data_IF_933716016370
#
_entry.id   IF_933716016370
#
_cell.length_a   1.000
_cell.length_b   1.000
_cell.length_c   1.000
_cell.angle_alpha   90.00
_cell.angle_beta   90.00
_cell.angle_gamma   90.00
#
_symmetry.space_group_name_H-M   'P 1'
#
loop_
_entity.id
_entity.type
_entity.pdbx_description
1 polymer ?
#
# COMPACT_ATOMS: atom_id res chain seq x y z
N UNK A 1 33.87 3.40 32.39
CA UNK A 1 33.71 3.91 31.07
C UNK A 1 32.80 2.06 30.79
N UNK A 2 32.72 1.14 31.54
CA UNK A 2 31.88 -0.18 31.13
C UNK A 2 30.50 0.16 31.38
N UNK A 3 29.58 1.14 31.95
CA UNK A 3 28.52 1.44 32.47
C UNK A 3 27.70 2.30 31.02
N UNK A 4 28.48 3.90 30.91
CA UNK A 4 27.75 4.17 29.57
C UNK A 4 27.60 3.62 28.31
N UNK A 5 28.65 2.33 27.97
CA UNK A 5 28.44 1.94 26.79
C UNK A 5 27.60 0.47 26.76
N UNK A 6 27.62 0.05 28.32
CA UNK A 6 25.76 -0.50 28.48
C UNK A 6 24.33 -0.17 28.09
N UNK A 7 24.28 1.06 28.62
CA UNK A 7 23.37 1.89 28.69
C UNK A 7 23.17 2.12 26.91
N UNK A 8 24.11 2.31 26.24
CA UNK A 8 24.22 3.27 24.99
C UNK A 8 23.95 1.66 23.56
N UNK A 9 24.26 0.71 24.68
CA UNK A 9 23.70 -0.75 23.32
C UNK A 9 22.63 -1.55 23.78
N UNK A 10 21.98 -0.59 24.93
CA UNK A 10 20.56 -1.28 25.99
C UNK A 10 19.78 -0.22 24.84
N UNK A 11 20.14 1.30 24.66
CA UNK A 11 18.83 2.25 24.22
C UNK A 11 18.73 2.00 22.13
N UNK A 12 20.19 1.36 21.64
CA UNK A 12 20.41 1.44 20.62
C UNK A 12 19.60 -0.02 20.33
N UNK A 13 19.64 -0.87 21.18
CA UNK A 13 18.93 -1.98 20.74
C UNK A 13 17.29 -2.04 21.12
N UNK A 14 17.10 -1.11 21.81
CA UNK A 14 15.93 -0.32 22.21
C UNK A 14 15.05 0.57 21.02
N UNK A 15 15.93 1.30 20.16
CA UNK A 15 15.68 1.94 19.50
C UNK A 15 15.91 1.43 18.07
N UNK A 16 16.55 0.42 18.08
CA UNK A 16 16.47 -0.85 16.69
C UNK A 16 14.98 -1.55 16.89
N UNK A 17 14.39 -1.72 17.99
CA UNK A 17 13.35 -3.04 18.21
C UNK A 17 12.12 -1.71 17.99
N UNK A 18 12.28 -0.67 18.28
CA UNK A 18 11.07 0.39 18.31
C UNK A 18 11.08 0.48 16.32
N UNK A 19 12.02 1.12 16.25
CA UNK A 19 12.87 1.11 14.46
C UNK A 19 12.00 -0.26 13.76
N UNK A 20 12.33 -1.38 14.23
CA UNK A 20 12.02 -3.05 13.66
C UNK A 20 10.65 -2.98 13.38
N UNK A 21 9.66 -3.02 14.42
CA UNK A 21 8.34 -3.18 15.00
C UNK A 21 7.98 -1.50 14.32
N UNK A 22 8.20 -0.69 14.11
CA UNK A 22 7.49 0.09 13.93
C UNK A 22 7.70 1.02 12.35
N UNK A 23 8.74 0.35 11.92
CA UNK A 23 9.14 1.31 10.79
C UNK A 23 9.80 0.50 9.92
N UNK A 24 10.48 -0.92 10.02
CA UNK A 24 10.58 -2.09 9.53
C UNK A 24 9.69 -2.82 8.82
N UNK A 25 8.54 -2.79 9.71
CA UNK A 25 7.91 -3.79 9.57
C UNK A 25 6.21 -1.97 8.71
N UNK A 26 6.65 -2.10 7.43
CA UNK A 26 5.42 -1.22 6.52
C UNK A 26 4.58 -1.80 6.73
N UNK A 27 4.04 -2.92 7.17
CA UNK A 27 2.14 -3.33 6.63
C UNK A 27 1.88 -2.98 7.99
N UNK A 28 2.70 -3.30 9.18
CA UNK A 28 2.41 -2.73 10.77
C UNK A 28 1.94 -1.57 10.72
N UNK A 29 2.86 -0.36 9.89
CA UNK A 29 3.01 1.07 10.08
C UNK A 29 1.50 1.37 9.22
N UNK A 30 1.19 0.65 8.07
CA UNK A 30 -0.01 0.56 7.16
C UNK A 30 -2.04 0.48 8.17
N UNK A 31 -0.84 -0.71 8.78
CA UNK A 31 -2.30 -1.74 9.82
C UNK A 31 -2.27 -0.52 10.73
N UNK A 32 -1.60 0.23 11.40
CA UNK A 32 -2.10 1.26 12.29
C UNK A 32 -2.58 2.42 11.43
N UNK A 33 -2.11 2.90 10.75
CA UNK A 33 -2.77 4.19 10.11
C UNK A 33 -4.15 4.05 9.65
N UNK A 34 -4.04 2.76 9.29
CA UNK A 34 -6.00 2.10 8.91
C UNK A 34 -6.62 2.22 10.26
N UNK A 35 -6.62 1.35 11.33
CA UNK A 35 -7.17 1.46 12.36
C UNK A 35 -7.30 2.81 13.35
N UNK A 36 -6.28 3.75 13.03
CA UNK A 36 -6.63 5.30 13.50
C UNK A 36 -7.62 5.99 12.39
N UNK A 37 -7.55 5.84 11.41
CA UNK A 37 -8.63 6.30 10.12
C UNK A 37 -9.41 5.63 10.57
N UNK A 38 -10.04 4.09 10.71
CA UNK A 38 -11.26 3.96 11.21
C UNK A 38 -11.85 4.16 12.36
N UNK A 39 -11.17 4.25 13.69
CA UNK A 39 -11.46 5.39 14.66
C UNK A 39 -11.87 6.60 14.58
N UNK A 40 -11.15 7.01 13.35
CA UNK A 40 -11.66 8.56 13.49
C UNK A 40 -12.93 8.94 12.41
N UNK A 41 -13.61 7.68 11.79
CA UNK A 41 -13.99 8.16 10.85
C UNK A 41 -15.43 8.68 10.65
N UNK A 42 -16.00 8.42 12.08
CA UNK A 42 -17.66 9.05 12.25
C UNK A 42 -17.26 10.76 12.60
N UNK A 43 -16.03 11.49 12.24
CA UNK A 43 -15.73 12.42 12.46
C UNK A 43 -14.64 12.78 11.46
N UNK A 44 -14.87 12.25 10.12
CA UNK A 44 -14.29 12.90 9.10
C UNK A 44 -14.67 13.45 8.25
N UNK A 45 -14.38 14.67 7.74
CA UNK A 45 -15.50 15.37 6.58
C UNK A 45 -14.32 14.70 5.29
N UNK A 46 -15.13 15.32 4.02
CA UNK A 46 -14.82 14.63 3.03
C UNK A 46 -13.12 14.93 2.87
N UNK A 47 -12.94 15.81 2.67
CA UNK A 47 -11.35 16.22 2.25
C UNK A 47 -10.70 15.55 4.07
N UNK A 48 -10.65 15.61 5.14
CA UNK A 48 -9.73 14.98 5.59
C UNK A 48 -9.83 13.44 5.27
N UNK A 49 -10.97 12.75 4.90
CA UNK A 49 -11.33 11.85 3.99
C UNK A 49 -10.30 11.44 2.97
N UNK A 50 -10.12 12.20 1.78
CA UNK A 50 -9.73 12.20 1.07
C UNK A 50 -7.99 11.94 1.41
N UNK A 51 -7.08 13.39 2.18
CA UNK A 51 -6.32 13.22 2.69
C UNK A 51 -5.22 11.97 3.31
N UNK A 52 -6.37 11.08 4.39
CA UNK A 52 -6.36 10.04 4.60
C UNK A 52 -6.12 8.87 3.86
N UNK A 53 -6.84 9.09 2.92
CA UNK A 53 -6.98 7.53 1.77
C UNK A 53 -5.58 7.74 0.85
N UNK A 54 -5.30 9.32 0.75
CA UNK A 54 -4.00 9.41 -0.34
C UNK A 54 -2.95 9.19 0.33
N UNK A 55 -2.77 9.14 1.93
CA UNK A 55 -1.62 8.63 2.53
C UNK A 55 -1.67 7.28 2.58
N UNK A 56 -2.69 6.34 2.36
CA UNK A 56 -2.83 5.11 2.53
C UNK A 56 -2.04 4.61 0.99
N UNK A 57 -2.53 4.98 0.07
CA UNK A 57 -2.24 4.88 -1.00
C UNK A 57 -0.95 5.00 -1.31
N UNK A 58 -0.28 6.07 -0.52
CA UNK A 58 1.42 6.54 -0.61
C UNK A 58 2.37 5.37 0.17
N UNK A 59 1.57 4.64 1.36
CA UNK A 59 2.34 3.76 1.98
C UNK A 59 2.14 2.61 1.41
N UNK A 60 1.07 2.01 0.64
CA UNK A 60 1.12 0.62 0.00
C UNK A 60 1.68 0.65 -1.24
N UNK A 61 2.04 1.60 -1.84
CA UNK A 61 2.80 1.98 -3.16
C UNK A 61 4.22 1.84 -2.72
N UNK A 62 4.60 2.21 -1.52
CA UNK A 62 6.46 2.45 -1.06
C UNK A 62 6.37 0.91 -0.48
N UNK A 63 5.04 0.34 0.43
CA UNK A 63 5.15 -1.27 0.44
C UNK A 63 5.93 -2.16 -0.54
N UNK A 64 4.93 -1.70 -1.59
CA UNK A 64 5.13 -2.79 -3.16
C UNK A 64 6.24 -2.70 -3.85
N UNK A 65 7.01 -1.59 -3.39
CA UNK A 65 8.43 -1.68 -3.66
C UNK A 65 9.69 -2.59 -2.73
N UNK A 66 9.42 -2.15 -1.61
CA UNK A 66 10.04 -2.63 -0.52
C UNK A 66 9.56 -4.24 -0.60
N UNK A 67 8.61 -4.92 -0.49
CA UNK A 67 8.43 -6.26 -1.31
C UNK A 67 8.49 -6.53 -2.44
N UNK A 68 8.86 -5.89 -3.11
CA UNK A 68 9.39 -6.72 -4.52
C UNK A 68 10.72 -6.86 -4.55
N UNK A 69 11.08 -6.26 -4.01
CA UNK A 69 13.04 -5.93 -3.42
C UNK A 69 13.24 -7.55 -2.98
N UNK A 70 12.75 -7.32 -1.66
CA UNK A 70 12.37 -8.25 -0.73
C UNK A 70 12.09 -9.97 -1.72
N UNK A 71 10.95 -9.99 -2.68
CA UNK A 71 11.06 -10.76 -3.29
C UNK A 71 11.72 -11.80 -4.81
N UNK A 72 12.77 -10.57 -4.89
CA UNK A 72 13.78 -10.70 -6.09
C UNK A 72 15.10 -11.90 -5.68
N UNK A 73 15.13 -12.04 -4.30
CA UNK A 73 16.31 -12.98 -3.66
C UNK A 73 15.10 -14.61 -3.30
N UNK A 74 16.26 -15.57 -2.84
CA UNK A 74 15.82 -16.85 -2.55
C UNK A 74 14.96 -16.73 -1.72
N UNK A 75 13.71 -16.50 -1.66
CA UNK A 75 12.54 -16.48 -0.96
C UNK A 75 11.90 -18.05 -0.27
N UNK A 76 11.76 -18.40 0.85
CA UNK A 76 11.03 -19.35 1.14
C UNK A 76 9.75 -19.54 0.69
N UNK A 77 9.02 -20.69 0.07
CA UNK A 77 7.40 -20.58 -0.33
C UNK A 77 6.58 -20.05 1.21
N UNK A 78 7.11 -20.58 2.53
CA UNK A 78 6.07 -19.78 3.58
C UNK A 78 6.24 -18.80 3.93
N UNK A 79 7.45 -18.34 3.44
CA UNK A 79 7.51 -16.67 3.39
C UNK A 79 6.82 -16.06 2.32
N UNK A 80 7.06 -16.35 1.36
CA UNK A 80 6.00 -15.83 0.30
C UNK A 80 4.25 -16.04 0.31
N UNK A 81 3.74 -16.85 0.77
CA UNK A 81 2.75 -17.65 1.66
C UNK A 81 2.71 -16.35 2.49
N UNK A 82 3.22 -16.05 3.44
CA UNK A 82 2.88 -15.14 4.60
C UNK A 82 2.57 -13.72 3.79
N UNK A 83 3.72 -13.47 3.16
CA UNK A 83 3.57 -11.88 2.20
C UNK A 83 2.64 -11.50 1.54
N UNK A 84 1.85 -12.83 0.97
CA UNK A 84 0.57 -13.01 0.04
C UNK A 84 -0.33 -12.68 1.03
N UNK A 85 -0.62 -13.47 1.99
CA UNK A 85 -1.69 -12.93 2.99
C UNK A 85 -1.29 -11.57 3.63
N UNK A 86 -0.60 -11.07 4.14
CA UNK A 86 -0.43 -9.86 5.08
C UNK A 86 -0.83 -8.57 3.83
N UNK A 87 -0.10 -8.92 2.27
CA UNK A 87 -0.34 -7.57 1.20
C UNK A 87 -1.61 -8.02 1.26
N UNK A 88 -2.30 -8.78 0.85
CA UNK A 88 -3.96 -9.52 0.99
C UNK A 88 -4.94 -8.92 1.76
N UNK A 89 -4.66 -8.90 3.01
CA UNK A 89 -5.11 -7.98 4.09
C UNK A 89 -5.62 -6.17 4.08
N UNK A 90 -3.62 -5.86 3.50
CA UNK A 90 -3.52 -4.74 3.39
C UNK A 90 -4.58 -3.75 2.48
N UNK A 91 -3.92 -4.82 1.04
CA UNK A 91 -4.73 -4.34 -0.47
C UNK A 91 -6.41 -4.48 0.18
N UNK A 92 -6.87 -4.95 0.90
CA UNK A 92 -8.60 -5.29 0.95
C UNK A 92 -8.68 -3.83 1.70
N UNK A 93 -8.28 -3.90 2.92
CA UNK A 93 -8.31 -2.45 3.58
C UNK A 93 -8.07 -1.47 3.18
N UNK A 94 -7.32 -0.92 2.28
CA UNK A 94 -6.72 0.15 1.69
C UNK A 94 -7.97 -0.30 0.42
N UNK A 95 -8.71 -1.11 -0.06
CA UNK A 95 -9.52 -0.68 -1.11
C UNK A 95 -10.69 -0.73 -0.84
N UNK A 96 -11.38 -0.74 0.22
CA UNK A 96 -12.51 -0.55 0.90
C UNK A 96 -12.53 0.94 1.10
N UNK A 97 -11.38 1.49 1.45
CA UNK A 97 -11.37 3.03 1.70
C UNK A 97 -11.42 3.53 0.51
N UNK A 98 -11.00 3.21 -0.57
CA UNK A 98 -11.47 3.55 -1.62
C UNK A 98 -12.50 3.72 -2.22
N UNK A 99 -13.06 2.32 -2.44
CA UNK A 99 -14.74 2.58 -2.59
C UNK A 99 -15.17 3.29 -1.79
N UNK A 100 -15.22 3.62 -0.34
CA UNK A 100 -15.83 4.72 0.38
C UNK A 100 -15.77 6.28 -0.42
N UNK A 101 -14.40 6.42 -1.02
CA UNK A 101 -14.11 8.07 -1.60
C UNK A 101 -14.85 8.24 -2.58
N UNK A 102 -14.96 6.87 -3.63
CA UNK A 102 -15.79 6.99 -5.22
C UNK A 102 -16.99 7.08 -4.62
N UNK A 103 -17.46 5.99 -3.42
CA UNK A 103 -19.30 6.39 -2.93
C UNK A 103 -19.20 8.43 -2.66
N UNK A 104 -18.72 8.23 -2.11
CA UNK A 104 -18.79 9.85 -1.37
C UNK A 104 -18.63 10.95 -2.60
N UNK A 105 -18.00 10.41 -4.01
CA UNK A 105 -17.77 11.24 -5.10
C UNK A 105 -16.81 12.05 -4.46
N UNK A 106 -15.47 11.55 -4.07
CA UNK A 106 -14.38 12.60 -4.00
C UNK A 106 -13.26 12.29 -4.61
N UNK A 107 -12.79 13.14 -5.13
CA UNK A 107 -11.89 13.02 -5.97
C UNK A 107 -10.24 13.44 -5.50
N UNK A 108 -9.47 12.59 -5.52
CA UNK A 108 -8.23 12.37 -4.76
C UNK A 108 -7.43 13.04 -5.66
N UNK A 109 -6.97 14.27 -5.14
CA UNK A 109 -5.51 14.95 -5.60
C UNK A 109 -4.51 14.13 -6.15
N UNK A 110 -3.72 14.25 -7.23
CA UNK A 110 -2.22 13.61 -7.55
C UNK A 110 -1.61 14.17 -6.26
N UNK A 111 -2.00 13.51 -5.40
CA UNK A 111 -0.30 13.31 -4.64
C UNK A 111 1.03 12.40 -4.69
N UNK A 112 0.23 10.82 -5.32
CA UNK A 112 0.60 9.89 -6.13
C UNK A 112 0.85 9.75 -7.46
N UNK A 113 2.14 9.53 -8.35
CA UNK A 113 2.06 9.52 -9.47
C UNK A 113 0.93 7.94 -9.73
N UNK A 114 -0.15 8.03 -10.11
CA UNK A 114 -0.57 7.09 -10.69
C UNK A 114 -0.29 5.99 -11.78
N UNK A 115 0.94 6.22 -12.47
CA UNK A 115 1.23 5.66 -13.40
C UNK A 115 2.63 4.85 -12.99
N UNK A 116 3.45 5.87 -11.92
CA UNK A 116 4.07 4.71 -10.78
C UNK A 116 3.70 3.97 -10.04
N UNK A 117 2.40 3.90 -9.48
CA UNK A 117 1.81 3.31 -8.65
C UNK A 117 1.69 2.09 -9.32
N UNK A 118 0.39 2.26 -10.46
CA UNK A 118 0.63 0.88 -11.25
C UNK A 118 1.23 0.27 -12.10
N UNK A 119 2.84 0.69 -11.64
CA UNK A 119 3.81 0.10 -12.41
C UNK A 119 4.36 -0.97 -11.02
N UNK A 120 4.61 -0.20 -10.30
CA UNK A 120 5.16 -0.88 -8.62
C UNK A 120 4.07 -2.09 -8.18
N UNK A 121 2.97 -1.77 -8.04
CA UNK A 121 1.46 -2.70 -7.68
C UNK A 121 1.62 -3.88 -8.64
N UNK A 122 2.03 -3.91 -10.23
CA UNK A 122 1.71 -4.84 -11.18
C UNK A 122 2.42 -5.32 -10.91
N UNK A 123 3.91 -5.02 -11.41
CA UNK A 123 5.64 -5.65 -10.74
C UNK A 123 5.13 -6.56 -9.78
N UNK A 124 4.28 -6.21 -8.66
CA UNK A 124 4.44 -7.02 -7.58
C UNK A 124 3.64 -8.29 -7.52
N UNK A 125 2.12 -7.36 -8.53
CA UNK A 125 1.42 -8.80 -8.39
C UNK A 125 1.89 -9.71 -9.40
N UNK A 126 2.18 -9.33 -10.35
CA UNK A 126 3.34 -10.60 -11.26
C UNK A 126 4.40 -11.57 -10.75
N UNK A 127 4.74 -11.22 -9.71
CA UNK A 127 5.99 -11.45 -8.77
C UNK A 127 5.39 -12.75 -7.51
N UNK A 128 4.19 -11.84 -7.36
CA UNK A 128 3.26 -12.58 -6.33
C UNK A 128 2.02 -12.78 -6.58
N UNK A 129 1.39 -13.56 -7.11
CA UNK A 129 -0.11 -13.64 -7.91
C UNK A 129 -0.71 -13.72 -6.30
N UNK A 130 -1.95 -13.24 -6.70
CA UNK A 130 -2.85 -13.01 -5.30
C UNK A 130 -2.64 -12.64 -4.16
N UNK A 131 -1.28 -11.29 -4.21
CA UNK A 131 -1.39 -10.10 -3.18
C UNK A 131 -2.09 -9.13 -2.76
N UNK A 132 -2.61 -9.09 -4.04
CA UNK A 132 -4.05 -8.22 -3.64
C UNK A 132 -5.34 -8.15 -4.42
N UNK A 133 -6.26 -7.59 -3.89
CA UNK A 133 -7.95 -7.63 -4.37
C UNK A 133 -7.39 -6.99 -6.10
N UNK A 134 -8.21 -7.91 -6.64
CA UNK A 134 -8.26 -7.84 -8.59
C UNK A 134 -8.49 -6.62 -8.51
N UNK A 135 -9.72 -5.40 -8.03
CA UNK A 135 -10.68 -4.36 -7.87
C UNK A 135 -9.01 -3.22 -8.05
N UNK A 136 -8.26 -3.26 -6.91
CA UNK A 136 -7.41 -2.13 -6.25
C UNK A 136 -7.31 -1.28 -7.10
N UNK A 137 -6.74 -1.71 -8.39
CA UNK A 137 -5.60 -0.82 -9.40
C UNK A 137 -6.74 0.02 -10.01
N UNK A 138 -8.02 -0.90 -10.19
CA UNK A 138 -8.93 -0.01 -11.42
C UNK A 138 -9.47 0.80 -10.22
N UNK A 139 -9.94 0.85 -8.94
CA UNK A 139 -10.60 1.66 -8.34
C UNK A 139 -10.11 2.57 -7.77
N UNK A 140 -8.47 2.33 -7.38
CA UNK A 140 -6.94 3.43 -7.43
C UNK A 140 -7.77 4.46 -8.48
N UNK A 141 -7.60 4.04 -9.48
CA UNK A 141 -7.44 4.75 -11.42
C UNK A 141 -8.62 5.98 -10.79
N UNK A 142 -9.94 5.19 -11.02
CA UNK A 142 -10.83 5.71 -10.72
C UNK A 142 -11.04 6.89 -9.83
N UNK A 143 -10.53 6.50 -8.50
CA UNK A 143 -10.49 7.42 -7.79
C UNK A 143 -9.28 9.09 -7.84
N UNK A 144 -8.33 8.62 -8.52
CA UNK A 144 -7.72 9.82 -9.13
C UNK A 144 -7.91 10.24 -10.29
N UNK A 145 -9.27 10.02 -10.95
CA UNK A 145 -10.06 10.46 -11.99
C UNK A 145 -8.93 10.26 -13.12
N UNK A 146 -8.17 9.29 -12.91
CA UNK A 146 -7.71 8.48 -14.84
C UNK A 146 -8.61 7.48 -15.23
N UNK A 147 -8.41 7.70 -16.31
CA UNK A 147 -9.38 6.95 -17.00
C UNK A 147 -8.66 5.52 -17.30
N UNK A 148 -9.06 4.52 -17.58
CA UNK A 148 -9.01 3.39 -18.10
C UNK A 148 -8.07 3.18 -19.40
N UNK A 149 -7.23 2.65 -19.13
CA UNK A 149 -6.89 2.20 -20.82
C UNK A 149 -7.91 1.62 -21.54
N UNK A 150 -8.00 2.81 -22.77
CA UNK A 150 -9.14 2.54 -23.91
C UNK A 150 -8.73 1.12 -24.76
N UNK A 151 -9.46 -0.29 -24.22
CA UNK A 151 -8.81 -1.07 -24.96
C UNK A 151 -8.66 -0.95 -26.47
N UNK A 152 -7.83 -0.96 -27.05
CA UNK A 152 -7.09 -1.16 -28.38
C UNK A 152 -8.47 -1.86 -29.02
N UNK A 153 -9.61 -0.98 -29.49
CA UNK A 153 -10.39 -1.51 -30.73
C UNK A 153 -9.80 -2.21 -32.15
N UNK A 154 -9.92 -3.24 -32.50
CA UNK A 154 -9.14 -4.36 -33.51
C UNK A 154 -9.98 -3.31 -34.38
N UNK A 155 -8.32 -3.06 -35.46
CA UNK A 155 -9.03 -2.01 -36.18
C UNK A 155 -9.99 -2.95 -37.11
N UNK A 156 -10.64 -2.61 -38.08
CA UNK A 156 -11.51 -3.02 -39.00
C UNK A 156 -10.34 -3.87 -40.05
N UNK A 157 -10.01 -4.54 -40.56
CA UNK A 157 -9.61 -5.32 -41.40
C UNK A 157 -10.30 -4.78 -42.99
N UNK A 158 -9.85 -3.92 -43.66
CA UNK A 158 -10.26 -4.04 -44.64
C UNK A 158 -10.32 -4.17 -45.97
N UNK A 159 -11.44 -5.07 -45.95
CA UNK A 159 -11.55 -5.86 -47.42
C UNK A 159 -11.35 -5.56 -48.80
#
# INVERSE_FOLDING_TARGET
MGQIDKSLAASRESLQKYWRVHYADVLQTIRVYAAETNSMLAGLDSFQLGIRVQRLVLYYRNACDVYFHELNGIVPSSKKEQLRAELMEIGAVLNSWIERVLAHKIQLQQLVNAAEFDMRITRLIDTLPGCAPASLVTNIRQAFGIPEPRALRPHPRQR
#
